data_IF_339681054528
#
_entry.id   IF_339681054528
#
_cell.length_a   1.000
_cell.length_b   1.000
_cell.length_c   1.000
_cell.angle_alpha   90.00
_cell.angle_beta   90.00
_cell.angle_gamma   90.00
#
_symmetry.space_group_name_H-M   'P 1'
#
loop_
_entity.id
_entity.type
_entity.pdbx_description
1 polymer ?
#
# COMPACT_ATOMS: atom_id res chain seq x y z
N UNK A 1 13.86 -0.35 3.32
CA UNK A 1 12.23 -0.97 3.07
C UNK A 1 11.35 -0.30 3.54
N UNK A 2 11.53 1.34 4.20
CA UNK A 2 10.38 2.41 4.94
C UNK A 2 9.87 2.85 3.00
N UNK A 3 10.68 3.46 2.55
CA UNK A 3 10.35 3.95 1.28
C UNK A 3 9.70 3.35 0.02
N UNK A 4 10.27 1.48 0.00
CA UNK A 4 9.05 0.51 -0.86
C UNK A 4 7.16 0.47 -0.30
N UNK A 5 7.42 1.07 0.94
CA UNK A 5 5.88 1.00 1.59
C UNK A 5 5.34 1.70 1.44
N UNK A 6 5.96 2.80 1.38
CA UNK A 6 5.37 4.33 1.11
C UNK A 6 4.63 4.68 -0.58
N UNK A 7 5.57 3.70 -1.52
CA UNK A 7 6.07 3.51 -2.66
C UNK A 7 4.51 3.23 -3.02
N UNK A 8 4.85 1.90 -2.64
CA UNK A 8 3.42 0.51 -3.10
C UNK A 8 2.37 1.27 -2.34
N UNK A 9 1.99 2.08 -1.18
CA UNK A 9 0.80 2.18 -0.38
C UNK A 9 0.10 3.64 -1.84
N UNK A 10 1.00 4.59 -2.20
CA UNK A 10 1.06 5.61 -3.03
C UNK A 10 0.52 5.27 -4.46
N UNK A 11 1.07 4.38 -5.34
CA UNK A 11 0.35 3.53 -6.17
C UNK A 11 -0.46 3.00 -6.32
N UNK A 12 -0.74 2.18 -5.26
CA UNK A 12 -1.90 1.42 -4.32
C UNK A 12 -3.58 2.38 -5.01
N UNK A 13 -3.14 3.41 -3.78
CA UNK A 13 -4.39 4.55 -3.74
C UNK A 13 -4.62 5.51 -4.75
N UNK A 14 -3.33 5.62 -5.65
CA UNK A 14 -3.56 6.87 -6.91
C UNK A 14 -4.17 5.55 -8.21
N UNK A 15 -4.05 3.92 -7.61
CA UNK A 15 -4.63 3.51 -8.91
C UNK A 15 -6.40 2.75 -8.45
N UNK A 16 -6.74 2.57 -7.25
CA UNK A 16 -8.31 3.03 -6.90
C UNK A 16 -8.51 4.39 -6.95
N UNK A 17 -7.78 5.48 -6.52
CA UNK A 17 -8.49 6.81 -7.28
C UNK A 17 -8.62 6.59 -9.17
N UNK A 18 -7.84 6.23 -9.69
CA UNK A 18 -8.10 6.26 -11.13
C UNK A 18 -9.17 5.45 -11.40
N UNK A 19 -9.47 4.41 -10.94
CA UNK A 19 -10.93 3.10 -11.25
C UNK A 19 -11.87 3.70 -10.53
N UNK A 20 -11.88 4.32 -9.60
CA UNK A 20 -13.13 5.17 -8.68
C UNK A 20 -13.95 6.66 -9.50
N UNK A 21 -12.83 6.94 -10.33
CA UNK A 21 -12.69 8.52 -10.26
C UNK A 21 -12.90 8.45 -12.25
N UNK A 22 -12.37 8.00 -12.16
CA UNK A 22 -12.06 7.91 -13.86
C UNK A 22 -13.18 7.11 -14.30
N UNK A 23 -13.51 8.18 -15.70
CA UNK A 23 -15.08 7.13 -16.80
C UNK A 23 -13.80 6.53 -17.48
N UNK A 24 -13.51 5.60 -17.24
CA UNK A 24 -13.04 4.50 -18.29
C UNK A 24 -14.24 3.70 -18.76
N UNK A 25 -13.67 3.54 -19.86
CA UNK A 25 -14.68 2.70 -20.93
C UNK A 25 -13.95 1.48 -21.26
N UNK A 26 -14.36 0.42 -20.47
CA UNK A 26 -13.95 -0.53 -20.03
C UNK A 26 -14.53 -1.52 -19.20
N UNK A 27 -14.68 -2.84 -20.14
CA UNK A 27 -15.71 -3.79 -19.47
C UNK A 27 -15.71 -4.20 -17.96
N UNK A 28 -16.97 -4.22 -17.37
CA UNK A 28 -16.58 -4.62 -15.85
C UNK A 28 -15.73 -5.55 -15.54
N UNK A 29 -15.16 -6.79 -16.12
CA UNK A 29 -14.31 -7.29 -15.20
C UNK A 29 -13.08 -7.08 -15.62
N UNK A 30 -13.07 -6.33 -16.87
CA UNK A 30 -11.00 -5.55 -16.52
C UNK A 30 -11.29 -4.32 -15.70
N UNK A 31 -12.01 -3.75 -14.95
CA UNK A 31 -12.28 -2.74 -13.90
C UNK A 31 -12.13 -3.46 -12.61
N UNK A 32 -12.72 -4.73 -12.52
CA UNK A 32 -13.44 -5.05 -11.23
C UNK A 32 -11.79 -5.75 -11.01
N UNK A 33 -11.10 -6.70 -12.17
CA UNK A 33 -9.25 -6.88 -12.13
C UNK A 33 -8.86 -6.16 -11.12
N UNK A 34 -8.81 -4.85 -12.18
CA UNK A 34 -7.92 -3.91 -11.93
C UNK A 34 -8.03 -3.22 -10.54
N UNK A 35 -9.29 -3.61 -10.05
CA UNK A 35 -9.90 -2.77 -8.86
C UNK A 35 -9.02 -3.90 -7.53
N UNK A 36 -9.07 -5.18 -7.79
CA UNK A 36 -9.00 -6.17 -6.86
C UNK A 36 -7.76 -5.61 -6.90
N UNK A 37 -6.38 -5.42 -7.65
CA UNK A 37 -4.81 -5.30 -7.69
C UNK A 37 -4.50 -4.30 -7.36
N UNK A 38 -5.19 -3.41 -7.58
CA UNK A 38 -4.63 -1.79 -6.76
C UNK A 38 -5.05 -2.11 -5.15
N UNK A 39 -6.24 -2.88 -5.18
CA UNK A 39 -6.43 -3.08 -3.05
C UNK A 39 -5.54 -3.58 -2.61
N UNK A 40 -4.98 -5.12 -3.78
CA UNK A 40 -3.84 -6.13 -3.22
C UNK A 40 -2.29 -5.07 -2.91
N UNK A 41 -2.04 -4.20 -3.59
CA UNK A 41 -0.89 -3.71 -3.86
C UNK A 41 -1.32 -2.44 -2.66
N UNK A 42 -2.13 -1.64 -2.59
CA UNK A 42 -2.39 -0.79 -1.07
C UNK A 42 -2.42 -1.75 -0.09
N UNK A 43 -2.84 -2.40 -0.05
CA UNK A 43 -2.83 -2.88 1.16
C UNK A 43 -1.47 -3.74 1.22
N UNK A 44 -0.66 -4.65 0.61
CA UNK A 44 1.25 -4.79 0.60
C UNK A 44 1.86 -3.50 1.29
N UNK A 45 1.44 -1.95 0.65
CA UNK A 45 2.11 -1.36 1.27
C UNK A 45 1.71 -0.80 2.50
N UNK A 46 0.61 -0.99 3.25
CA UNK A 46 -0.16 -0.79 4.42
C UNK A 46 1.07 -1.90 5.14
N UNK A 47 1.05 -2.83 5.21
CA UNK A 47 1.50 -4.35 6.02
C UNK A 47 2.68 -3.77 5.87
N UNK A 48 3.73 -3.47 5.27
CA UNK A 48 5.15 -3.72 4.99
C UNK A 48 5.30 -2.10 6.07
N UNK A 49 4.55 -1.18 6.10
CA UNK A 49 4.76 0.35 6.84
C UNK A 49 4.33 -0.06 8.42
N UNK A 50 3.67 -1.26 8.57
CA UNK A 50 3.04 -1.49 9.68
C UNK A 50 4.83 -2.32 10.34
N UNK A 51 4.99 -3.62 9.67
CA UNK A 51 6.58 -3.98 9.87
C UNK A 51 7.18 -3.13 10.01
N UNK A 52 7.90 -1.84 9.06
CA UNK A 52 9.18 -1.45 9.18
C UNK A 52 8.82 -0.31 10.73
N UNK A 53 7.20 -0.13 11.01
CA UNK A 53 6.98 0.68 12.40
C UNK A 53 7.49 -0.31 13.59
N UNK A 54 6.89 -1.75 13.63
CA UNK A 54 7.51 -2.38 14.68
C UNK A 54 8.81 -2.77 14.82
N UNK A 55 9.60 -2.90 13.73
CA UNK A 55 11.12 -3.07 13.42
C UNK A 55 11.54 -1.94 14.22
N UNK A 56 10.87 -0.54 13.82
CA UNK A 56 11.03 1.03 14.70
C UNK A 56 11.50 1.00 16.38
N UNK A 57 10.14 0.51 16.79
CA UNK A 57 9.57 0.77 18.41
C UNK A 57 10.55 -0.55 18.71
N UNK A 58 11.04 -1.66 18.39
CA UNK A 58 11.54 -2.58 18.94
C UNK A 58 13.04 -2.28 19.34
N UNK A 59 13.69 -1.66 17.94
CA UNK A 59 15.26 -0.85 17.50
C UNK A 59 15.07 0.36 19.13
N UNK A 60 14.27 0.88 19.03
CA UNK A 60 14.21 2.12 20.29
C UNK A 60 14.29 1.99 21.65
N UNK A 61 13.32 0.80 21.90
CA UNK A 61 13.16 -0.11 23.24
C UNK A 61 14.38 -0.57 23.66
N UNK A 62 15.33 -1.16 22.03
CA UNK A 62 16.64 -1.90 22.37
C UNK A 62 17.56 -0.26 22.73
N UNK A 63 17.71 0.38 22.30
CA UNK A 63 18.43 1.68 22.32
C UNK A 63 18.41 2.09 24.07
N UNK A 64 17.32 2.15 24.35
CA UNK A 64 17.04 2.90 25.38
C UNK A 64 17.46 1.85 26.91
N UNK A 65 17.44 0.75 26.79
CA UNK A 65 18.12 -0.36 27.50
C UNK A 65 19.53 -0.24 27.98
N UNK A 66 20.22 0.21 27.02
CA UNK A 66 21.40 0.67 26.72
C UNK A 66 22.09 1.61 27.60
#
# INVERSE_FOLDING_TARGET
>A
MKKLGYLLMFFGIVLLAVFLLADLEMTFQFWLIGFLISMLVSGAGIVLLILDLWKAIKLEKANKVK
#
